data_IF_060666675638
#
_entry.id   IF_060666675638
#
_cell.length_a   1.000
_cell.length_b   1.000
_cell.length_c   1.000
_cell.angle_alpha   90.00
_cell.angle_beta   90.00
_cell.angle_gamma   90.00
#
_symmetry.space_group_name_H-M   'P 1'
#
loop_
_entity.id
_entity.type
_entity.pdbx_description
1 polymer ?
#
# COMPACT_ATOMS: atom_id res chain seq x y z
N UNK A 1 -11.17 -2.36 9.38
CA UNK A 1 -11.76 -1.52 10.14
C UNK A 1 -12.12 -0.05 9.38
N UNK A 2 -12.30 0.12 8.34
CA UNK A 2 -12.05 1.40 7.36
C UNK A 2 -13.40 1.81 6.59
N UNK A 3 -14.27 0.90 6.63
CA UNK A 3 -15.36 0.96 5.47
C UNK A 3 -15.27 0.41 4.44
N UNK A 4 -16.53 0.27 3.33
CA UNK A 4 -16.23 0.15 1.93
C UNK A 4 -15.65 1.43 1.30
N UNK A 5 -14.91 1.20 0.49
CA UNK A 5 -14.03 2.18 -0.52
C UNK A 5 -14.44 1.71 -2.46
N UNK A 6 -14.63 2.67 -3.15
CA UNK A 6 -14.71 2.81 -4.48
C UNK A 6 -13.92 2.74 -5.01
N UNK A 7 -12.63 3.27 -4.63
CA UNK A 7 -11.09 3.34 -5.51
C UNK A 7 -10.37 3.43 -4.26
N UNK A 8 -9.00 2.71 -4.56
CA UNK A 8 -8.12 2.83 -3.39
C UNK A 8 -6.90 3.54 -4.69
N UNK A 9 -6.07 4.16 -4.24
CA UNK A 9 -4.59 4.67 -4.78
C UNK A 9 -3.59 4.64 -3.74
N UNK A 10 -2.19 4.20 -4.02
CA UNK A 10 -1.46 4.94 -3.33
C UNK A 10 -1.43 6.46 -3.26
N UNK A 11 -0.83 7.32 -2.21
CA UNK A 11 -0.75 8.70 -2.00
C UNK A 11 0.67 9.50 -2.55
N UNK A 12 1.85 8.57 -2.90
CA UNK A 12 2.54 9.08 -4.01
C UNK A 12 1.74 8.35 -5.30
N UNK A 13 2.26 10.01 -6.36
CA UNK A 13 1.44 10.03 -7.79
C UNK A 13 2.24 8.84 -8.56
N UNK A 14 3.76 8.27 -8.11
CA UNK A 14 4.81 7.28 -9.03
C UNK A 14 3.74 5.87 -9.21
N UNK A 15 3.19 5.14 -7.72
CA UNK A 15 2.48 4.21 -8.17
C UNK A 15 1.10 4.15 -8.31
N UNK A 16 0.11 5.20 -8.19
CA UNK A 16 -0.96 5.38 -8.22
C UNK A 16 -1.86 4.11 -7.35
N UNK A 17 -2.75 2.96 -8.34
CA UNK A 17 -3.46 1.98 -7.99
C UNK A 17 -3.17 0.61 -7.92
N UNK A 18 -1.41 0.42 -7.55
CA UNK A 18 -0.71 -0.47 -7.17
C UNK A 18 -0.13 -0.65 -6.37
N UNK A 19 -0.15 -2.14 -5.68
CA UNK A 19 0.55 -2.83 -4.51
C UNK A 19 2.40 -2.78 -5.15
N UNK A 20 2.78 -2.20 -4.44
CA UNK A 20 4.42 -2.70 -4.72
C UNK A 20 4.94 -3.71 -3.31
N UNK A 21 5.34 -4.95 -3.67
CA UNK A 21 6.00 -5.90 -3.00
C UNK A 21 6.91 -6.52 -3.32
N UNK A 22 7.79 -7.63 -2.29
CA UNK A 22 8.52 -8.37 -2.79
C UNK A 22 7.46 -9.86 -2.26
N UNK A 23 7.74 -10.62 -3.52
CA UNK A 23 7.28 -12.12 -3.80
C UNK A 23 7.91 -13.08 -3.98
N UNK A 24 8.30 -14.51 -3.91
CA UNK A 24 9.17 -15.53 -4.27
C UNK A 24 10.69 -14.82 -5.09
N UNK A 25 11.20 -13.52 -3.91
CA UNK A 25 12.29 -13.01 -4.09
C UNK A 25 12.60 -11.88 -5.16
N UNK A 26 11.28 -11.74 -5.84
CA UNK A 26 11.22 -10.74 -6.76
C UNK A 26 10.24 -9.44 -6.69
N UNK A 27 10.87 -8.36 -6.50
CA UNK A 27 9.98 -6.99 -6.43
C UNK A 27 8.57 -7.26 -7.94
N UNK A 28 7.76 -6.80 -7.68
CA UNK A 28 6.83 -6.33 -8.36
C UNK A 28 5.88 -5.15 -7.77
N UNK A 29 5.57 -4.40 -9.26
CA UNK A 29 3.82 -3.71 -8.88
C UNK A 29 2.67 -4.57 -9.50
N UNK A 30 2.24 -5.11 -8.30
CA UNK A 30 0.50 -5.48 -8.46
C UNK A 30 -0.67 -4.92 -8.58
N UNK A 31 -1.34 -4.57 -9.72
CA UNK A 31 -2.45 -3.52 -9.86
C UNK A 31 -3.25 -3.91 -8.97
N UNK A 32 -3.81 -3.00 -7.86
CA UNK A 32 -5.34 -3.49 -6.73
C UNK A 32 -6.52 -4.49 -7.75
N UNK A 33 -6.76 -3.84 -8.85
CA UNK A 33 -7.35 -4.87 -9.54
C UNK A 33 -7.57 -6.16 -9.86
N UNK A 34 -6.30 -6.49 -9.54
CA UNK A 34 -5.94 -8.30 -9.64
C UNK A 34 -5.31 -8.97 -8.00
N UNK A 35 -6.19 -8.18 -7.63
CA UNK A 35 -5.74 -8.33 -6.14
C UNK A 35 -7.41 -8.70 -5.17
N UNK A 36 -7.55 -9.55 -4.76
CA UNK A 36 -9.18 -9.98 -4.57
C UNK A 36 -9.06 -9.95 -2.49
N UNK A 37 -8.09 -10.40 -2.22
CA UNK A 37 -7.84 -9.75 -0.77
C UNK A 37 -6.57 -9.70 0.06
N UNK A 38 -6.14 -9.32 1.21
CA UNK A 38 -4.81 -8.77 1.64
C UNK A 38 -4.61 -9.25 3.42
N UNK A 39 -4.19 -9.96 3.88
CA UNK A 39 -3.53 -10.19 5.56
C UNK A 39 -2.76 -10.18 5.81
N UNK A 40 -2.30 -9.18 6.64
CA UNK A 40 -1.28 -8.76 7.13
C UNK A 40 -1.54 -8.24 8.49
N UNK A 41 -0.59 -9.36 9.81
CA UNK A 41 -0.61 -8.89 10.59
C UNK A 41 -0.30 -7.56 11.43
N UNK A 42 -0.82 -7.05 12.59
CA UNK A 42 0.18 -5.80 13.17
C UNK A 42 1.37 -5.82 13.22
N UNK A 43 2.22 -4.80 12.95
CA UNK A 43 3.35 -4.98 12.95
C UNK A 43 4.16 -5.34 14.34
N UNK A 44 4.79 -6.23 14.55
CA UNK A 44 5.31 -6.78 15.94
C UNK A 44 6.44 -6.87 15.89
N UNK A 45 7.50 -6.59 14.91
CA UNK A 45 9.01 -6.17 15.51
C UNK A 45 9.79 -5.07 14.49
N UNK A 46 10.62 -4.38 14.66
CA UNK A 46 11.13 -2.83 14.16
C UNK A 46 11.32 -3.51 12.67
N UNK A 47 11.44 -4.59 12.28
CA UNK A 47 11.82 -5.06 10.57
C UNK A 47 10.82 -4.41 10.07
N UNK A 48 9.43 -5.20 11.02
CA UNK A 48 8.21 -4.69 10.07
C UNK A 48 7.96 -3.24 9.89
N UNK A 49 8.71 -2.24 10.22
CA UNK A 49 8.45 -1.03 9.32
C UNK A 49 9.03 -0.59 8.34
N UNK A 50 9.84 -1.94 7.97
CA UNK A 50 10.98 -1.61 6.68
C UNK A 50 9.60 -2.74 5.50
N UNK A 51 9.68 -4.30 6.00
CA UNK A 51 8.88 -5.01 5.24
C UNK A 51 7.79 -6.08 6.20
N UNK A 52 6.27 -5.39 5.96
CA UNK A 52 5.43 -5.86 6.82
C UNK A 52 4.95 -6.87 5.85
N UNK A 53 5.10 -8.42 6.99
CA UNK A 53 4.31 -9.78 5.72
C UNK A 53 3.08 -9.49 5.65
N UNK A 54 2.36 -10.41 4.31
CA UNK A 54 1.27 -10.59 3.94
C UNK A 54 0.76 -11.20 3.00
N UNK A 55 -0.05 -12.22 3.24
CA UNK A 55 -0.43 -13.21 2.44
C UNK A 55 -1.92 -12.33 1.37
N UNK A 56 -1.12 -12.14 0.30
CA UNK A 56 -2.17 -11.91 -1.23
C UNK A 56 -3.13 -13.30 -1.56
N UNK A 57 -4.30 -12.67 -1.60
CA UNK A 57 -5.25 -13.58 -2.79
C UNK A 57 -5.29 -12.57 -3.91
N UNK A 58 -4.94 -13.40 -4.98
CA UNK A 58 -5.48 -13.06 -6.51
C UNK A 58 -6.76 -13.40 -6.44
N UNK A 59 -7.54 -12.40 -7.62
CA UNK A 59 -8.73 -12.71 -8.65
C UNK A 59 -9.10 -13.94 -8.85
N UNK A 60 -7.68 -14.60 -9.35
CA UNK A 60 -7.91 -15.98 -9.62
C UNK A 60 -8.19 -17.10 -8.26
N UNK A 61 -7.80 -16.67 -7.23
CA UNK A 61 -7.92 -17.33 -6.29
C UNK A 61 -6.46 -18.17 -5.88
N UNK A 62 -5.77 -17.90 -6.24
CA UNK A 62 -4.06 -18.02 -6.22
C UNK A 62 -3.76 -17.55 -4.82
N UNK A 63 -2.97 -17.74 -3.88
CA UNK A 63 -2.58 -17.18 -2.74
C UNK A 63 -1.00 -17.35 -2.36
N UNK A 64 -0.96 -16.41 -2.54
CA UNK A 64 1.10 -15.77 -1.95
C UNK A 64 1.03 -15.24 -0.75
N UNK A 65 2.34 -15.53 -0.36
CA UNK A 65 2.82 -15.07 0.84
C UNK A 65 3.83 -13.74 -0.01
N UNK A 66 3.85 -12.46 0.60
CA UNK A 66 4.86 -11.54 0.27
C UNK A 66 5.16 -10.52 1.33
N UNK A 67 6.02 -9.71 1.19
CA UNK A 67 6.79 -8.59 1.88
C UNK A 67 5.92 -7.04 1.53
N UNK A 68 5.31 -6.72 1.98
CA UNK A 68 4.88 -4.97 1.43
C UNK A 68 6.47 -3.73 2.15
N UNK A 69 6.39 -2.80 1.06
CA UNK A 69 7.07 -1.59 1.50
C UNK A 69 6.43 -0.74 2.08
N UNK A 70 6.57 -0.99 3.48
CA UNK A 70 5.90 0.06 4.91
C UNK A 70 6.25 1.58 4.59
N UNK A 71 7.52 2.14 3.61
CA UNK A 71 7.87 3.26 3.98
C UNK A 71 8.47 3.75 2.36
N UNK A 72 8.03 5.14 2.07
CA UNK A 72 8.09 5.41 0.56
C UNK A 72 9.69 5.70 0.50
N UNK A 73 10.07 4.94 -0.95
CA UNK A 73 11.58 5.30 -1.13
C UNK A 73 12.21 6.67 -1.25
N UNK A 74 13.39 6.79 -0.34
CA UNK A 74 13.75 8.29 -0.02
C UNK A 74 14.55 8.74 1.38
N UNK A 75 13.06 7.92 2.12
CA UNK A 75 13.29 8.24 3.37
C UNK A 75 14.28 8.10 4.25
N UNK A 76 15.13 7.22 3.77
CA UNK A 76 15.56 6.48 4.58
C UNK A 76 17.20 7.94 4.88
N UNK A 77 16.68 9.06 4.09
CA UNK A 77 17.33 9.78 4.44
C UNK A 77 16.93 11.38 4.74
N UNK A 78 15.84 10.65 5.40
CA UNK A 78 14.46 11.97 6.29
C UNK A 78 15.40 11.58 7.69
N UNK A 79 14.23 12.74 7.97
CA UNK A 79 13.97 12.79 9.83
C UNK A 79 13.76 11.58 10.51
N UNK A 80 14.41 11.06 11.54
CA UNK A 80 13.67 10.10 12.60
C UNK A 80 12.22 9.45 12.52
N UNK A 81 11.52 10.52 12.31
CA UNK A 81 9.83 9.96 12.76
C UNK A 81 10.06 9.50 10.81
N UNK A 82 10.13 10.36 10.00
CA UNK A 82 10.09 9.54 8.96
C UNK A 82 10.31 8.21 8.31
N UNK A 83 11.63 8.23 9.33
CA UNK A 83 12.78 6.60 8.96
C UNK A 83 12.24 5.69 9.59
N UNK A 84 11.21 6.41 11.03
CA UNK A 84 10.39 4.98 11.34
C UNK A 84 9.38 4.99 11.36
N UNK A 85 8.66 5.79 10.34
CA UNK A 85 7.21 5.88 9.62
C UNK A 85 6.04 6.10 11.15
N UNK A 86 6.58 7.05 11.78
CA UNK A 86 5.90 7.93 12.77
C UNK A 86 4.96 8.81 12.58
N UNK A 87 5.53 9.09 11.15
CA UNK A 87 4.67 10.14 9.95
C UNK A 87 5.19 9.73 8.50
N UNK A 88 3.66 10.44 7.96
CA UNK A 88 4.04 10.89 6.28
C UNK A 88 4.27 12.26 5.91
N UNK A 89 4.98 12.52 5.01
CA UNK A 89 4.48 13.58 4.76
C UNK A 89 4.95 13.56 3.18
N UNK A 90 4.55 14.72 2.71
CA UNK A 90 3.73 14.97 1.17
C UNK A 90 3.91 16.37 0.83
N UNK A 91 5.67 16.38 -0.55
CA UNK A 91 5.71 17.09 -1.06
C UNK A 91 5.49 17.15 -2.33
N UNK A 92 6.15 18.17 -3.19
CA UNK A 92 5.68 18.52 -4.75
C UNK A 92 6.57 17.73 -5.29
N UNK A 93 5.90 17.23 -6.38
CA UNK A 93 6.77 16.21 -7.30
C UNK A 93 6.42 16.94 -9.25
N UNK A 94 7.01 16.68 -9.80
CA UNK A 94 7.89 17.00 -10.66
C UNK A 94 6.31 17.34 -11.50
N UNK A 95 5.93 18.54 -12.20
CA UNK A 95 4.68 19.23 -12.60
C UNK A 95 4.11 19.23 -11.47
N UNK A 96 2.53 19.96 -12.21
CA UNK A 96 1.58 20.63 -11.16
C UNK A 96 0.88 19.78 -10.12
N UNK A 97 0.79 18.59 -10.87
CA UNK A 97 -0.18 17.90 -9.64
C UNK A 97 0.17 16.63 -8.88
N UNK A 98 1.56 16.55 -9.36
CA UNK A 98 2.42 14.99 -9.06
C UNK A 98 2.81 15.80 -7.48
N UNK A 99 2.27 14.46 -6.65
CA UNK A 99 3.22 14.46 -5.05
C UNK A 99 4.08 13.45 -4.87
N UNK A 100 4.81 13.75 -4.29
CA UNK A 100 6.15 12.67 -3.83
C UNK A 100 5.76 12.60 -1.95
N UNK A 101 5.65 11.72 -1.81
CA UNK A 101 5.55 11.10 -0.19
C UNK A 101 6.70 10.17 0.26
N UNK A 102 7.05 10.65 1.72
CA UNK A 102 8.09 10.35 2.09
C UNK A 102 7.68 9.88 3.73
N UNK A 103 8.33 8.84 4.55
CA UNK A 103 7.59 8.02 5.85
C UNK A 103 6.91 6.69 5.03
N UNK A 104 5.72 6.59 6.35
CA UNK A 104 4.54 5.08 6.40
C UNK A 104 4.16 5.79 5.02
N UNK A 105 3.65 4.73 3.92
CA UNK A 105 2.62 4.63 3.12
C UNK A 105 1.35 4.51 3.46
N UNK A 106 0.73 5.15 3.08
CA UNK A 106 -0.35 5.54 3.25
C UNK A 106 -0.95 5.64 1.43
N UNK A 107 -2.28 5.05 1.65
CA UNK A 107 -3.37 4.75 0.72
C UNK A 107 -4.58 5.70 0.69
N UNK A 108 -4.67 6.13 -0.66
CA UNK A 108 -5.87 7.62 -0.61
C UNK A 108 -7.09 6.07 -1.08
N UNK A 109 -8.55 6.86 -0.52
CA UNK A 109 -9.99 5.62 -0.92
C UNK A 109 -11.01 6.74 -0.32
N UNK A 110 -11.98 6.64 -1.58
CA UNK A 110 -13.29 7.18 -1.21
C UNK A 110 -13.74 7.40 -0.12
N UNK A 111 -13.47 6.22 1.20
CA UNK A 111 -13.63 6.55 2.57
C UNK A 111 -12.64 7.17 3.61
N UNK A 112 -11.73 7.35 3.19
CA UNK A 112 -10.44 8.39 3.84
C UNK A 112 -9.24 7.12 3.41
N UNK A 113 -8.49 7.56 4.44
CA UNK A 113 -6.85 7.60 4.42
C UNK A 113 -6.43 5.89 5.33
N UNK A 114 -5.62 4.94 4.75
CA UNK A 114 -5.23 4.06 5.16
C UNK A 114 -3.87 3.66 5.41
N UNK A 115 -3.30 3.67 6.04
CA UNK A 115 -2.19 3.63 6.82
C UNK A 115 -1.79 1.82 6.68
N UNK A 116 -0.48 1.82 6.14
CA UNK A 116 0.14 0.24 5.56
C UNK A 116 0.20 -0.27 6.91
N UNK A 117 0.82 0.53 7.95
CA UNK A 117 1.06 -0.81 9.04
C UNK A 117 -0.17 -0.89 9.92
N UNK A 118 -0.76 -0.29 9.76
CA UNK A 118 -2.23 -0.21 10.63
C UNK A 118 -3.45 -1.35 9.65
N UNK A 119 -3.17 -1.29 8.74
CA UNK A 119 -3.84 -2.46 7.70
C UNK A 119 -3.95 -3.73 8.18
N UNK A 120 -4.55 -4.22 9.05
CA UNK A 120 -4.42 -5.90 9.09
C UNK A 120 -5.41 -6.90 7.53
N UNK A 121 -6.81 -6.52 7.62
CA UNK A 121 -7.10 -6.85 6.08
C UNK A 121 -8.02 -6.06 5.42
N UNK A 122 -7.79 -6.05 4.52
CA UNK A 122 -8.20 -5.20 2.91
C UNK A 122 -8.81 -6.27 1.87
N UNK A 123 -10.29 -6.22 1.20
CA UNK A 123 -10.60 -6.66 0.61
C UNK A 123 -11.10 -5.74 -0.66
N UNK A 124 -10.83 -6.59 -1.93
CA UNK A 124 -11.00 -5.56 -2.94
C UNK A 124 -11.90 -6.26 -3.80
N UNK A 125 -13.67 -5.44 -3.78
CA UNK A 125 -14.20 -5.94 -4.67
C UNK A 125 -14.24 -6.39 -6.37
N UNK A 126 -14.62 -7.14 -7.25
CA UNK A 126 -14.58 -6.30 -8.54
C UNK A 126 -15.41 -5.52 -9.07
N UNK A 127 -15.58 -4.43 -9.99
CA UNK A 127 -16.28 -4.13 -10.17
C UNK A 127 -17.45 -4.99 -11.13
N UNK A 128 -18.45 -4.88 -10.50
CA UNK A 128 -19.35 -5.74 -11.52
C UNK A 128 -19.94 -4.66 -12.94
N UNK A 129 -18.98 -5.85 -13.73
CA UNK A 129 -19.44 -4.72 -14.90
C UNK A 129 -20.55 -4.97 -15.38
N UNK A 130 -21.78 -3.86 -15.07
CA UNK A 130 -22.81 -3.51 -15.39
C UNK A 130 -22.38 -3.57 -17.04
N UNK A 131 -23.21 -4.87 -17.88
CA UNK A 131 -23.09 -4.83 -19.04
C UNK A 131 -24.32 -3.92 -19.51
N UNK A 132 -23.74 -2.86 -20.46
CA UNK A 132 -23.90 -1.93 -21.49
C UNK A 132 -23.91 -2.65 -22.59
#
# INVERSE_FOLDING_TARGET
>A
NGGAFDWASDSDSRLGPVLELVTGGVYIWLPFSQIRSLESPQPARLTDLLWKPVNITLVNGDTHGAWLFTRYSGSESASDALRLCRETAWQDGPGETTVRALGQKVWLTSHGDISLLDMAHCTFHAQENDGA
#
